data_IF_936059727184
#
_entry.id   IF_936059727184
#
_cell.length_a   1.000
_cell.length_b   1.000
_cell.length_c   1.000
_cell.angle_alpha   90.00
_cell.angle_beta   90.00
_cell.angle_gamma   90.00
#
_symmetry.space_group_name_H-M   'P 1'
#
loop_
_entity.id
_entity.type
_entity.pdbx_description
1 polymer ?
#
# COMPACT_ATOMS: atom_id res chain seq x y z
N UNK A 1 -22.84 51.71 -6.21
CA UNK A 1 -23.40 50.57 -5.18
C UNK A 1 -22.52 49.61 -5.78
N UNK A 2 -21.76 48.90 -4.12
CA UNK A 2 -20.40 48.47 -4.17
C UNK A 2 -20.79 46.91 -4.41
N UNK A 3 -20.56 46.06 -5.04
CA UNK A 3 -20.56 44.79 -5.16
C UNK A 3 -19.44 44.05 -3.94
N UNK A 4 -20.23 43.45 -3.02
CA UNK A 4 -19.07 42.41 -1.99
C UNK A 4 -19.56 41.38 -2.44
N UNK A 5 -18.39 40.01 -2.56
CA UNK A 5 -19.06 38.82 -3.01
C UNK A 5 -17.72 38.23 -1.45
N UNK A 6 -18.74 37.35 -0.96
CA UNK A 6 -18.00 36.64 0.16
C UNK A 6 -17.98 35.64 0.05
N UNK A 7 -17.23 34.87 -0.63
CA UNK A 7 -17.21 32.99 -0.82
C UNK A 7 -16.95 32.44 0.90
N UNK A 8 -18.49 32.39 1.49
CA UNK A 8 -18.38 31.53 2.33
C UNK A 8 -19.92 31.66 2.45
N UNK A 9 -20.39 30.17 1.78
CA UNK A 9 -21.83 29.65 2.41
C UNK A 9 -22.09 28.63 1.75
N UNK A 10 -21.71 27.74 1.14
CA UNK A 10 -22.03 26.72 0.51
C UNK A 10 -21.46 25.60 1.40
N UNK A 11 -22.72 25.15 1.93
CA UNK A 11 -22.33 24.12 2.61
C UNK A 11 -23.09 23.03 1.73
N UNK A 12 -22.19 22.09 0.93
CA UNK A 12 -22.99 21.36 0.15
C UNK A 12 -22.91 19.92 1.33
N UNK A 13 -24.04 19.75 1.53
CA UNK A 13 -24.45 18.53 1.77
C UNK A 13 -23.60 17.17 1.67
N UNK A 14 -22.22 16.74 2.10
CA UNK A 14 -21.91 15.82 1.45
C UNK A 14 -22.41 14.62 1.47
N UNK A 15 -23.19 14.49 0.31
CA UNK A 15 -23.74 12.95 -0.23
C UNK A 15 -22.87 12.36 -0.30
N UNK A 16 -22.36 11.35 0.88
CA UNK A 16 -21.64 9.73 0.90
C UNK A 16 -22.26 9.11 0.26
N UNK A 17 -22.08 8.63 -1.13
CA UNK A 17 -22.45 7.64 -1.91
C UNK A 17 -22.05 6.84 -1.60
N UNK A 18 -22.61 5.97 -0.17
CA UNK A 18 -22.18 4.35 -0.25
C UNK A 18 -22.03 3.47 -0.82
N UNK A 19 -20.85 3.30 -2.46
CA UNK A 19 -20.76 2.63 -3.39
C UNK A 19 -20.37 1.30 -2.60
N UNK A 20 -21.36 0.07 -2.61
CA UNK A 20 -20.95 -1.29 -2.60
C UNK A 20 -20.71 -1.78 -1.29
N UNK A 21 -21.33 -3.20 -0.72
CA UNK A 21 -21.27 -4.07 0.06
C UNK A 21 -19.41 -4.23 -0.57
N UNK A 22 -18.43 -4.46 0.66
CA UNK A 22 -17.16 -4.58 -0.18
C UNK A 22 -17.11 -6.12 -0.51
N UNK A 23 -16.17 -6.79 -1.69
CA UNK A 23 -15.69 -7.96 -1.89
C UNK A 23 -15.57 -8.85 -0.87
N UNK A 24 -15.14 -9.84 -0.73
CA UNK A 24 -15.09 -10.76 0.77
C UNK A 24 -13.67 -9.96 0.66
N UNK A 25 -13.03 -9.36 1.74
CA UNK A 25 -11.61 -9.57 2.04
C UNK A 25 -10.35 -10.29 1.62
N UNK A 26 -9.89 -10.30 0.90
CA UNK A 26 -8.75 -11.14 0.52
C UNK A 26 -7.91 -11.77 1.37
N UNK A 27 -8.05 -13.66 1.84
CA UNK A 27 -7.22 -14.03 2.65
C UNK A 27 -5.73 -14.22 2.34
N UNK A 28 -4.51 -13.35 3.08
CA UNK A 28 -2.90 -13.46 2.38
C UNK A 28 -2.45 -15.02 3.80
N UNK A 29 -2.60 -16.11 3.81
CA UNK A 29 -1.69 -16.81 4.47
C UNK A 29 -1.07 -17.80 3.79
N UNK A 30 -0.51 -18.51 4.62
CA UNK A 30 0.21 -19.90 3.87
C UNK A 30 0.18 -20.64 2.76
N UNK A 31 -1.07 -20.60 2.60
CA UNK A 31 -2.08 -21.65 1.23
C UNK A 31 -2.07 -20.59 0.31
N UNK A 32 -2.32 -19.53 0.67
CA UNK A 32 -2.40 -18.25 -0.48
C UNK A 32 -0.97 -17.19 -0.30
N UNK A 33 0.01 -17.70 0.03
CA UNK A 33 1.45 -16.60 0.55
C UNK A 33 1.51 -15.07 -0.09
N UNK A 34 0.66 -14.78 -1.14
CA UNK A 34 0.74 -14.20 -2.25
C UNK A 34 -0.80 -12.87 -2.51
N UNK A 35 -1.22 -11.64 -2.49
CA UNK A 35 -1.93 -11.30 -2.73
C UNK A 35 -1.51 -10.91 -4.79
N UNK A 36 -3.27 -10.90 -5.06
CA UNK A 36 -3.34 -9.99 -6.34
C UNK A 36 -2.59 -8.60 -6.36
N UNK A 37 -1.44 -8.47 -7.28
CA UNK A 37 -1.06 -6.64 -6.93
C UNK A 37 -1.05 -5.88 -8.11
N UNK A 38 -0.45 -5.06 -7.70
CA UNK A 38 0.23 -4.05 -8.77
C UNK A 38 0.90 -4.73 -9.69
N UNK A 39 1.58 -4.77 -11.43
CA UNK A 39 2.25 -4.84 -12.13
C UNK A 39 2.02 -4.12 -13.06
N UNK A 40 3.47 -2.96 -13.57
CA UNK A 40 3.51 -1.85 -14.48
C UNK A 40 5.00 -1.68 -14.88
N UNK A 41 4.76 -1.12 -15.98
CA UNK A 41 6.28 -0.35 -16.52
C UNK A 41 5.95 0.95 -15.91
N UNK A 42 7.32 1.52 -15.54
CA UNK A 42 7.61 2.65 -14.85
C UNK A 42 7.04 3.97 -16.35
N UNK A 43 8.01 3.67 -17.38
CA UNK A 43 7.49 4.68 -18.79
C UNK A 43 5.77 4.71 -18.73
N UNK A 44 5.14 4.02 -18.74
CA UNK A 44 3.88 4.28 -19.27
C UNK A 44 3.29 4.92 -18.37
N UNK A 45 3.61 4.70 -17.04
CA UNK A 45 3.28 5.77 -15.40
C UNK A 45 4.00 6.99 -15.49
N UNK A 46 4.81 7.36 -16.93
CA UNK A 46 5.84 8.25 -16.76
C UNK A 46 6.65 8.71 -15.46
N UNK A 47 7.07 7.69 -15.15
CA UNK A 47 7.98 7.41 -13.83
C UNK A 47 9.42 7.18 -14.18
N UNK A 48 10.37 8.03 -13.36
CA UNK A 48 11.29 8.78 -13.93
C UNK A 48 12.34 8.13 -12.24
N UNK A 49 14.04 8.51 -12.01
CA UNK A 49 14.56 8.01 -11.31
C UNK A 49 14.18 9.14 -10.26
N UNK A 50 14.34 9.22 -8.71
CA UNK A 50 13.76 10.26 -7.71
C UNK A 50 12.25 10.16 -7.46
N UNK A 51 11.69 9.77 -8.57
CA UNK A 51 10.22 10.03 -8.54
C UNK A 51 9.75 8.78 -7.11
N UNK A 52 8.46 9.09 -6.72
CA UNK A 52 8.31 7.55 -5.45
C UNK A 52 6.81 7.15 -5.75
N UNK A 53 7.20 5.41 -5.33
CA UNK A 53 5.68 4.60 -5.39
C UNK A 53 5.44 4.74 -4.19
N UNK A 54 3.90 5.00 -3.83
CA UNK A 54 2.77 4.88 -2.64
C UNK A 54 2.89 3.72 -2.56
N UNK A 55 2.47 2.54 -1.70
CA UNK A 55 1.89 1.78 -1.78
C UNK A 55 0.70 1.80 -0.59
N UNK A 56 -0.48 1.52 -0.56
CA UNK A 56 -1.43 1.38 0.61
C UNK A 56 -2.16 0.15 0.23
N UNK A 57 -2.41 -0.13 1.71
CA UNK A 57 -3.51 -1.54 1.77
C UNK A 57 -4.57 -1.55 2.83
N UNK A 58 -5.80 -1.48 3.08
CA UNK A 58 -6.60 -1.83 4.28
C UNK A 58 -6.03 -3.58 4.89
N UNK A 59 -6.13 -3.31 6.18
CA UNK A 59 -5.36 -5.15 6.67
C UNK A 59 -6.08 -5.01 7.98
N UNK A 60 -6.39 -6.64 8.23
CA UNK A 60 -6.82 -6.77 9.32
C UNK A 60 -5.88 -8.29 9.86
N UNK A 61 -5.64 -8.37 10.52
CA UNK A 61 -4.92 -9.60 11.20
C UNK A 61 -5.96 -10.08 12.90
N UNK A 62 -6.71 -11.05 13.09
CA UNK A 62 -7.79 -11.32 13.53
C UNK A 62 -6.60 -11.86 15.04
N UNK A 63 -5.69 -11.72 14.82
CA UNK A 63 -4.63 -12.57 16.03
C UNK A 63 -3.08 -11.61 15.97
N UNK A 64 -2.64 -11.45 17.45
CA UNK A 64 -1.38 -10.80 17.42
C UNK A 64 -0.44 -11.73 17.16
N UNK A 65 0.61 -11.40 16.55
CA UNK A 65 1.55 -11.79 15.45
C UNK A 65 3.07 -11.64 16.64
N UNK A 66 3.60 -12.09 16.82
CA UNK A 66 4.64 -11.80 17.91
C UNK A 66 6.11 -12.06 17.05
N UNK A 67 6.01 -12.94 16.02
CA UNK A 67 7.26 -13.36 15.73
C UNK A 67 7.42 -12.44 14.09
N UNK A 68 8.48 -11.10 14.27
CA UNK A 68 8.45 -10.16 13.49
C UNK A 68 9.21 -11.09 12.20
N UNK A 69 9.91 -11.92 11.95
CA UNK A 69 9.96 -12.49 10.78
C UNK A 69 9.57 -13.36 10.39
N UNK A 70 8.32 -13.25 10.76
CA UNK A 70 7.18 -14.41 9.70
C UNK A 70 6.00 -13.13 9.66
N UNK A 71 6.05 -11.90 9.90
CA UNK A 71 4.76 -10.98 9.58
C UNK A 71 4.82 -10.66 8.44
N UNK A 72 3.36 -10.88 8.07
CA UNK A 72 3.03 -10.07 6.67
C UNK A 72 3.84 -8.91 5.95
N UNK A 73 3.89 -8.76 5.02
CA UNK A 73 4.65 -7.74 4.28
C UNK A 73 3.71 -7.02 3.00
N UNK A 74 4.06 -5.76 3.23
CA UNK A 74 3.46 -5.30 1.88
C UNK A 74 4.66 -4.90 1.26
N UNK A 75 5.26 -5.14 0.14
CA UNK A 75 6.24 -5.17 -1.08
C UNK A 75 6.04 -3.60 -1.78
N UNK A 76 7.32 -3.60 -2.12
CA UNK A 76 7.30 -2.48 -3.73
C UNK A 76 8.46 -3.41 -3.87
N UNK A 77 8.54 -3.36 -4.79
CA UNK A 77 10.25 -3.96 -5.52
C UNK A 77 10.09 -3.70 -6.99
N UNK A 78 10.85 -3.20 -7.58
CA UNK A 78 12.14 -2.85 -8.64
C UNK A 78 12.55 -3.71 -10.08
N UNK A 79 12.60 -4.00 -10.68
CA UNK A 79 13.29 -5.34 -11.62
C UNK A 79 13.44 -4.32 -13.26
N UNK A 80 14.36 -4.83 -13.86
CA UNK A 80 14.56 -4.85 -14.88
C UNK A 80 13.45 -6.27 -15.79
N UNK A 81 12.86 -5.80 -17.51
CA UNK A 81 12.44 -7.18 -17.81
C UNK A 81 13.38 -8.55 -17.65
N UNK A 82 12.53 -9.55 -17.44
CA UNK A 82 13.18 -10.57 -17.26
C UNK A 82 14.29 -10.87 -16.19
N UNK A 83 14.40 -9.70 -15.33
CA UNK A 83 15.58 -10.00 -14.83
C UNK A 83 14.35 -10.20 -12.88
N UNK A 84 15.84 -10.66 -11.76
CA UNK A 84 15.54 -10.52 -10.50
C UNK A 84 15.30 -9.33 -10.03
N UNK A 85 14.55 -8.97 -9.20
CA UNK A 85 14.43 -7.58 -8.46
C UNK A 85 15.86 -6.95 -8.58
N UNK A 86 16.18 -5.43 -8.46
CA UNK A 86 17.32 -4.89 -8.10
C UNK A 86 16.99 -4.33 -6.95
N UNK A 87 16.02 -3.85 -6.72
CA UNK A 87 15.31 -3.61 -5.29
C UNK A 87 14.10 -3.67 -4.68
N UNK A 88 14.04 -4.45 -3.80
CA UNK A 88 13.09 -4.61 -2.91
C UNK A 88 13.10 -3.96 -1.16
N UNK A 89 11.90 -3.84 -1.45
CA UNK A 89 11.45 -2.79 -0.23
C UNK A 89 10.55 -3.20 0.27
N UNK A 90 10.08 -3.64 1.63
CA UNK A 90 9.24 -3.96 2.41
C UNK A 90 8.76 -3.57 4.00
N UNK A 91 7.18 -3.62 4.37
CA UNK A 91 7.26 -3.01 5.52
C UNK A 91 6.28 -4.41 6.06
N UNK A 92 6.02 -4.73 7.61
CA UNK A 92 5.87 -5.76 7.77
C UNK A 92 4.44 -4.60 8.20
N UNK A 93 3.34 -5.70 7.89
CA UNK A 93 1.94 -4.87 8.05
C UNK A 93 1.47 -5.09 9.75
N UNK A 94 1.46 -6.40 10.24
CA UNK A 94 0.42 -6.65 11.25
C UNK A 94 0.85 -5.85 12.63
N UNK A 95 2.29 -5.20 12.81
CA UNK A 95 2.91 -4.21 13.83
C UNK A 95 2.15 -2.32 13.34
N UNK A 96 1.72 -2.27 12.18
CA UNK A 96 1.57 -1.12 11.74
C UNK A 96 0.01 -0.59 11.67
N UNK A 97 -1.13 -2.31 12.19
CA UNK A 97 -2.46 -1.95 12.49
C UNK A 97 -2.60 -0.84 13.83
N UNK A 98 -3.67 -0.15 13.89
CA UNK A 98 -4.07 0.23 15.35
C UNK A 98 -2.67 1.44 15.95
N UNK A 99 -2.41 0.71 17.15
CA UNK A 99 -1.11 0.87 18.30
C UNK A 99 0.01 0.99 17.50
N UNK A 100 0.56 1.73 17.17
CA UNK A 100 1.96 1.82 16.58
C UNK A 100 3.13 2.59 16.80
N UNK A 101 3.04 2.68 18.11
CA UNK A 101 4.26 3.21 19.16
C UNK A 101 4.93 2.37 19.43
N UNK A 102 5.56 1.26 19.14
CA UNK A 102 6.30 0.03 19.26
C UNK A 102 6.67 -0.65 18.05
N UNK A 103 7.72 -1.03 17.53
CA UNK A 103 8.16 -2.31 16.95
C UNK A 103 7.50 -3.67 17.10
N UNK A 104 7.04 -3.43 18.55
CA UNK A 104 5.99 -5.23 19.10
C UNK A 104 4.74 -4.47 18.56
N UNK A 105 4.32 -3.34 18.21
CA UNK A 105 2.74 -2.64 18.49
C UNK A 105 1.76 -3.74 17.57
N UNK A 106 0.64 -3.35 17.13
CA UNK A 106 -0.20 -3.83 15.98
C UNK A 106 -1.45 -4.11 17.32
N UNK A 107 -2.61 -3.99 16.72
CA UNK A 107 -3.77 -4.00 17.69
C UNK A 107 -4.63 -5.29 16.82
N UNK A 108 -4.97 -6.49 17.19
CA UNK A 108 -6.05 -7.62 16.75
C UNK A 108 -7.09 -7.57 16.11
N UNK A 109 -7.73 -7.57 15.67
CA UNK A 109 -9.19 -7.66 15.55
C UNK A 109 -9.58 -6.57 14.79
N UNK A 110 -8.78 -5.67 14.17
CA UNK A 110 -9.07 -3.85 13.89
C UNK A 110 -9.00 -3.96 12.39
N UNK A 111 -9.58 -3.16 11.05
CA UNK A 111 -8.92 -3.16 10.21
C UNK A 111 -8.49 -1.49 10.23
N UNK A 112 -7.49 -1.44 9.50
CA UNK A 112 -6.38 -0.20 9.54
C UNK A 112 -5.93 0.05 7.99
N UNK A 113 -5.34 1.25 8.11
CA UNK A 113 -4.62 1.16 6.32
C UNK A 113 -3.23 1.58 7.21
N UNK A 114 -2.26 0.75 5.81
CA UNK A 114 -1.06 0.43 5.98
C UNK A 114 -0.66 0.84 5.04
N UNK A 115 0.70 1.57 5.01
CA UNK A 115 1.91 2.13 3.98
C UNK A 115 2.87 2.64 3.74
N UNK A 116 3.61 2.57 2.95
CA UNK A 116 4.90 3.22 2.62
C UNK A 116 4.96 3.83 1.63
N UNK A 117 6.47 4.46 0.95
CA UNK A 117 6.65 4.58 0.15
C UNK A 117 8.20 4.42 0.01
N UNK A 118 8.46 4.13 -1.30
CA UNK A 118 9.71 3.92 -1.65
C UNK A 118 10.50 4.92 -3.00
N UNK A 119 11.38 5.35 -2.91
CA UNK A 119 11.81 6.48 -4.22
C UNK A 119 11.87 5.47 -5.37
N UNK A 120 12.51 5.58 -6.61
CA UNK A 120 13.26 4.64 -7.74
C UNK A 120 14.48 4.96 -7.65
N UNK A 121 15.15 4.22 -7.98
CA UNK A 121 16.43 3.74 -7.56
C UNK A 121 17.39 4.79 -8.60
N UNK A 122 18.46 5.16 -8.71
CA UNK A 122 19.09 6.27 -9.86
C UNK A 122 18.85 5.39 -11.15
N UNK A 123 19.27 4.28 -11.14
CA UNK A 123 19.64 3.54 -12.10
C UNK A 123 17.90 3.09 -12.76
N UNK A 124 16.99 3.88 -12.47
CA UNK A 124 15.45 3.06 -12.76
C UNK A 124 14.97 3.30 -14.27
N UNK A 125 14.85 2.51 -15.08
CA UNK A 125 14.56 3.01 -16.62
C UNK A 125 13.39 2.70 -17.10
N UNK A 126 12.49 3.30 -17.76
CA UNK A 126 11.47 3.80 -18.10
C UNK A 126 10.73 2.09 -18.88
N UNK A 127 11.49 0.88 -19.18
CA UNK A 127 11.53 -0.26 -19.71
C UNK A 127 11.33 -1.19 -18.32
N UNK A 128 12.06 -0.57 -16.94
CA UNK A 128 11.70 -1.64 -15.70
C UNK A 128 9.95 -1.50 -15.41
N UNK A 129 9.94 -2.40 -14.70
CA UNK A 129 8.56 -3.06 -13.94
C UNK A 129 8.67 -2.22 -12.68
N UNK A 130 7.72 -2.01 -12.02
CA UNK A 130 7.24 -1.76 -10.12
C UNK A 130 6.15 -3.20 -10.27
N UNK A 131 6.71 -4.11 -8.73
CA UNK A 131 5.33 -4.49 -8.29
C UNK A 131 5.26 -3.80 -7.04
N UNK A 132 3.69 -4.04 -6.81
CA UNK A 132 3.18 -3.94 -5.23
C UNK A 132 2.21 -5.20 -4.89
N UNK A 133 2.37 -5.73 -3.85
CA UNK A 133 1.85 -6.51 -3.78
C UNK A 133 1.92 -6.95 -1.88
N UNK A 134 0.58 -7.61 -1.11
CA UNK A 134 0.87 -8.34 0.03
C UNK A 134 1.38 -10.05 -0.19
N UNK A 135 3.05 -10.14 1.01
CA UNK A 135 2.79 -11.08 0.92
C UNK A 135 3.31 -11.75 2.52
N UNK A 136 2.51 -13.07 2.53
CA UNK A 136 2.64 -13.88 4.02
C UNK A 136 3.41 -15.18 3.57
N UNK A 137 4.57 -15.57 3.08
CA UNK A 137 5.00 -16.57 3.20
C UNK A 137 5.48 -17.37 4.17
N UNK A 138 6.03 -16.77 5.42
CA UNK A 138 7.02 -17.36 6.34
C UNK A 138 5.91 -17.68 7.84
N UNK A 139 4.73 -17.02 7.45
CA UNK A 139 3.83 -17.19 9.11
C UNK A 139 2.50 -18.13 8.75
N UNK A 140 2.05 -19.45 9.38
CA UNK A 140 1.16 -19.70 10.01
C UNK A 140 -0.27 -18.34 10.26
N UNK A 141 0.30 -17.03 10.47
CA UNK A 141 -0.49 -16.37 11.34
C UNK A 141 -1.59 -15.79 9.64
N UNK A 142 -2.60 -15.42 10.09
CA UNK A 142 -3.80 -15.12 9.19
C UNK A 142 -3.85 -13.44 8.93
N UNK A 143 -3.46 -12.73 7.44
CA UNK A 143 -3.72 -11.25 7.01
C UNK A 143 -5.47 -11.06 5.75
N UNK A 144 -6.14 -10.79 6.59
CA UNK A 144 -7.12 -10.17 5.55
C UNK A 144 -6.87 -8.86 5.01
N UNK A 145 -6.69 -8.50 3.55
CA UNK A 145 -6.46 -7.47 2.97
C UNK A 145 -7.64 -6.41 1.92
N UNK A 146 -8.02 -5.32 2.19
CA UNK A 146 -8.60 -4.89 0.80
C UNK A 146 -8.25 -3.37 0.93
N UNK A 147 -8.28 -2.97 -0.67
CA UNK A 147 -8.62 -1.88 -1.49
C UNK A 147 -6.56 -1.69 -1.37
N UNK A 148 -5.93 -2.87 -1.61
CA UNK A 148 -4.59 -2.55 -2.15
C UNK A 148 -4.52 -1.32 -3.51
N UNK A 149 -3.82 -0.26 -3.20
CA UNK A 149 -3.89 0.66 -4.34
C UNK A 149 -2.16 1.35 -4.22
N UNK A 150 -2.07 1.74 -5.35
CA UNK A 150 -0.48 2.56 -5.67
C UNK A 150 -0.62 3.84 -6.40
N UNK A 151 0.10 4.83 -5.75
CA UNK A 151 0.08 6.07 -6.37
C UNK A 151 1.70 6.76 -6.51
N UNK A 152 1.51 7.21 -7.64
CA UNK A 152 3.39 8.22 -8.30
C UNK A 152 2.69 9.59 -6.96
N UNK A 153 3.94 9.56 -6.16
CA UNK A 153 4.44 10.61 -5.47
C UNK A 153 5.61 11.44 -6.69
N UNK A 154 5.38 12.92 -7.15
CA UNK A 154 6.31 13.48 -7.99
C UNK A 154 7.47 14.15 -7.06
N UNK A 155 8.36 14.81 -7.05
CA UNK A 155 9.22 15.60 -6.92
C UNK A 155 8.89 16.92 -7.79
N UNK A 156 7.58 17.98 -7.07
CA UNK A 156 7.59 19.14 -7.84
C UNK A 156 8.99 19.89 -8.22
N UNK A 157 9.25 20.16 -8.78
CA UNK A 157 10.32 20.90 -9.54
C UNK A 157 10.55 22.30 -9.02
#
# INVERSE_FOLDING_TARGET
MVYFNDFSHDTSSARTTTFAQMPPALLVNKAHPYSPGYQGQLGAANLRAGDWIEARVQAYSPEKVYNIHGMPQLVIEFRHPNSDPYKWQAIRITNKIGEITSLWGGTPGLWDEVKFASQLPAEARPEDEVKVYVMNGASTSTLYIDNLSVSALRQSK
#
